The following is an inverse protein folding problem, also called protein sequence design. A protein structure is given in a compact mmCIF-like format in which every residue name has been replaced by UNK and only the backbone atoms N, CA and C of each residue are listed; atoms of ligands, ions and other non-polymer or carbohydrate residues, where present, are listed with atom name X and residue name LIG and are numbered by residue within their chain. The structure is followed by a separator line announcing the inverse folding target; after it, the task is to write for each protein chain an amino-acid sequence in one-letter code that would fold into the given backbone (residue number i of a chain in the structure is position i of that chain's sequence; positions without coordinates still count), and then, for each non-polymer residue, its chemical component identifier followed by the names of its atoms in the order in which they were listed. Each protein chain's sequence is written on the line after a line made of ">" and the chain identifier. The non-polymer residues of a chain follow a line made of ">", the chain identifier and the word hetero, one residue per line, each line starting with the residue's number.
data_IF_134724812853
#
_entry.id   IF_134724812853
#
_cell.length_a   1.000
_cell.length_b   1.000
_cell.length_c   1.000
_cell.angle_alpha   90.00
_cell.angle_beta   90.00
_cell.angle_gamma   90.00
#
_symmetry.space_group_name_H-M   'P 1'
#
loop_
_entity.id
_entity.type
_entity.pdbx_description
1 polymer ?
#
# COMPACT_ATOMS: atom_id res chain seq x y z
N UNK A 1 -9.39 -28.07 -9.35
CA UNK A 1 -8.88 -27.15 -9.95
C UNK A 1 -7.44 -27.49 -10.08
N UNK A 2 -7.15 -27.76 -11.22
CA UNK A 2 -5.57 -28.19 -11.11
C UNK A 2 -4.28 -27.57 -12.29
N UNK A 3 -4.78 -27.20 -13.03
CA UNK A 3 -4.44 -26.37 -14.35
C UNK A 3 -4.17 -24.72 -13.78
N UNK A 4 -2.88 -24.31 -14.06
CA UNK A 4 -2.24 -22.84 -13.43
C UNK A 4 -2.91 -21.63 -14.38
N UNK A 5 -2.87 -22.34 -15.54
CA UNK A 5 -3.68 -21.37 -16.38
C UNK A 5 -4.86 -21.02 -16.50
N UNK A 6 -6.04 -21.90 -16.27
CA UNK A 6 -7.46 -21.65 -16.04
C UNK A 6 -7.53 -21.10 -14.72
N UNK A 7 -6.54 -21.27 -12.89
CA UNK A 7 -6.50 -20.28 -12.58
C UNK A 7 -6.33 -19.09 -12.30
N UNK A 8 -5.13 -18.76 -13.28
CA UNK A 8 -5.15 -16.89 -13.84
C UNK A 8 -5.86 -16.80 -14.68
N UNK A 9 -6.79 -17.38 -15.66
CA UNK A 9 -7.82 -16.90 -15.96
C UNK A 9 -9.30 -16.58 -15.82
N UNK A 10 -9.51 -17.79 -14.91
CA UNK A 10 -10.34 -16.73 -13.89
C UNK A 10 -9.95 -15.91 -12.54
N UNK A 11 -8.80 -16.18 -12.29
CA UNK A 11 -8.86 -14.78 -11.33
C UNK A 11 -8.72 -13.62 -11.85
N UNK A 12 -8.27 -13.53 -13.64
CA UNK A 12 -8.22 -12.08 -13.97
C UNK A 12 -9.67 -11.94 -14.60
N UNK A 13 -10.66 -12.48 -14.47
CA UNK A 13 -11.63 -12.77 -15.07
C UNK A 13 -12.67 -12.07 -14.00
N UNK A 14 -12.80 -12.67 -13.15
CA UNK A 14 -12.74 -12.06 -11.25
C UNK A 14 -12.37 -10.84 -11.31
N UNK A 15 -11.39 -10.27 -11.33
CA UNK A 15 -10.68 -9.27 -10.97
C UNK A 15 -11.37 -8.24 -12.28
N UNK A 16 -11.60 -8.36 -13.40
CA UNK A 16 -12.21 -7.20 -14.33
C UNK A 16 -13.56 -7.43 -14.02
N UNK A 17 -14.53 -8.13 -13.55
CA UNK A 17 -16.08 -8.12 -13.41
C UNK A 17 -15.94 -7.11 -11.61
N UNK A 18 -15.41 -7.41 -11.29
CA UNK A 18 -15.38 -6.96 -9.50
C UNK A 18 -14.38 -5.47 -10.08
N UNK A 19 -14.15 -5.09 -10.54
CA UNK A 19 -13.76 -3.50 -10.57
C UNK A 19 -14.50 -3.24 -11.76
N UNK A 20 -15.11 -3.77 -12.49
CA UNK A 20 -16.09 -2.84 -13.64
C UNK A 20 -17.52 -2.62 -12.80
N UNK A 21 -17.84 -3.49 -11.71
CA UNK A 21 -18.90 -3.57 -10.63
C UNK A 21 -18.66 -2.41 -9.73
N UNK A 22 -17.07 -1.93 -8.95
CA UNK A 22 -16.71 -0.99 -8.49
C UNK A 22 -16.93 0.41 -9.25
N UNK A 23 -16.25 0.55 -10.85
CA UNK A 23 -16.63 1.31 -11.19
C UNK A 23 -18.49 1.66 -11.51
N UNK A 24 -18.68 0.80 -11.94
CA UNK A 24 -20.11 0.78 -11.94
C UNK A 24 -21.02 1.80 -10.69
N UNK A 25 -20.58 1.07 -9.85
CA UNK A 25 -21.40 1.37 -8.26
C UNK A 25 -20.72 3.18 -7.93
N UNK A 26 -19.84 3.56 -8.36
CA UNK A 26 -19.30 4.53 -8.04
C UNK A 26 -19.68 5.72 -9.61
N UNK A 27 -20.38 4.98 -9.97
CA UNK A 27 -20.86 6.22 -11.08
C UNK A 27 -20.43 7.08 -11.31
N UNK A 28 -19.59 7.64 -12.00
CA UNK A 28 -18.40 8.76 -12.28
C UNK A 28 -18.72 9.71 -11.02
N UNK A 29 -19.04 9.34 -9.54
CA UNK A 29 -19.12 9.67 -8.85
C UNK A 29 -17.47 10.69 -8.46
N UNK A 30 -17.66 11.04 -6.75
CA UNK A 30 -15.93 11.36 -6.28
C UNK A 30 -15.50 10.22 -5.44
N UNK A 31 -14.13 10.48 -5.11
CA UNK A 31 -13.30 9.58 -4.64
C UNK A 31 -12.53 10.03 -3.66
N UNK A 32 -12.00 9.32 -2.81
CA UNK A 32 -10.65 9.55 -2.01
C UNK A 32 -9.61 8.37 -2.45
N UNK A 33 -8.49 8.82 -2.91
CA UNK A 33 -7.39 7.81 -3.24
C UNK A 33 -6.56 7.13 -2.26
N UNK A 34 -6.57 5.73 -1.72
CA UNK A 34 -5.75 5.36 -0.98
C UNK A 34 -4.81 4.70 -1.46
N UNK A 35 -3.18 5.31 -1.39
CA UNK A 35 -1.77 4.41 -1.50
C UNK A 35 -1.39 3.91 -0.79
N UNK A 36 -0.74 2.46 -0.63
CA UNK A 36 0.17 2.13 -0.10
C UNK A 36 1.15 1.89 -0.45
N UNK A 37 2.59 1.36 -0.12
CA UNK A 37 3.75 1.47 -0.67
C UNK A 37 4.29 0.02 -0.20
N UNK A 38 4.77 -1.32 -0.17
CA UNK A 38 5.09 -2.52 0.71
C UNK A 38 5.81 -2.93 -0.66
N UNK A 39 6.83 -3.95 0.17
CA UNK A 39 8.00 -4.30 -0.34
C UNK A 39 7.12 -6.54 -0.84
N UNK A 40 7.19 -7.04 -1.42
CA UNK A 40 7.02 -8.35 -2.19
C UNK A 40 7.92 -9.08 -1.18
N UNK A 41 7.55 -10.66 -1.23
CA UNK A 41 8.50 -11.87 -0.90
C UNK A 41 10.04 -11.58 -1.78
N UNK A 42 9.57 -11.22 -2.78
CA UNK A 42 10.92 -10.84 -3.84
C UNK A 42 11.61 -10.05 -3.60
N UNK A 43 11.40 -9.21 -2.53
CA UNK A 43 11.84 -7.56 -2.50
C UNK A 43 11.69 -6.71 -3.14
N UNK A 44 10.44 -6.48 -4.15
CA UNK A 44 10.08 -5.85 -5.60
C UNK A 44 9.17 -4.95 -4.34
N UNK A 45 9.02 -3.77 -4.89
CA UNK A 45 8.56 -2.54 -4.60
C UNK A 45 6.78 -2.68 -5.20
N UNK A 46 5.87 -2.66 -4.76
CA UNK A 46 4.45 -2.94 -4.81
C UNK A 46 3.96 -1.57 -4.44
N UNK A 47 2.92 -1.04 -4.89
CA UNK A 47 1.83 -0.08 -4.91
C UNK A 47 0.48 -0.67 -4.80
N UNK A 48 -0.30 -0.37 -4.00
CA UNK A 48 -1.51 -1.05 -3.47
C UNK A 48 -2.25 0.53 -4.26
N UNK A 49 -3.50 0.15 -4.62
CA UNK A 49 -4.62 1.06 -4.59
C UNK A 49 -5.68 1.13 -4.38
N UNK A 50 -6.59 1.45 -3.49
CA UNK A 50 -8.05 1.66 -2.87
C UNK A 50 -8.44 2.42 -2.97
N UNK A 51 -9.90 2.79 -3.73
CA UNK A 51 -11.07 3.72 -4.12
C UNK A 51 -11.67 3.54 -2.72
N UNK A 52 -12.05 5.32 -2.02
CA UNK A 52 -13.20 5.19 -1.27
C UNK A 52 -14.05 6.15 -1.22
N UNK A 53 -15.10 5.75 -1.61
CA UNK A 53 -16.15 6.74 -2.27
C UNK A 53 -17.77 6.29 -1.11
N UNK A 54 -19.14 7.47 -1.42
CA UNK A 54 -19.89 6.74 -1.09
C UNK A 54 -21.14 6.07 -1.83
N UNK A 55 -21.43 5.16 -2.07
CA UNK A 55 -22.19 4.48 -2.75
C UNK A 55 -23.75 5.29 -3.27
N UNK A 56 -24.62 4.84 -3.93
CA UNK A 56 -25.62 5.53 -4.19
C UNK A 56 -27.16 5.34 -3.16
N UNK A 57 -26.69 4.90 -2.28
CA UNK A 57 -27.57 4.09 -0.85
C UNK A 57 -27.05 4.99 0.23
N UNK A 58 -25.83 5.31 0.19
CA UNK A 58 -25.40 6.51 0.78
C UNK A 58 -24.29 5.90 2.07
N UNK A 59 -23.87 4.49 1.98
CA UNK A 59 -22.67 3.80 2.39
C UNK A 59 -21.65 4.28 1.80
N UNK A 60 -20.63 3.98 2.70
CA UNK A 60 -19.19 4.27 2.78
C UNK A 60 -18.77 2.99 2.16
N UNK A 61 -17.98 3.38 0.62
CA UNK A 61 -17.16 1.74 0.63
C UNK A 61 -15.75 1.92 0.20
N UNK A 62 -14.97 0.71 0.24
CA UNK A 62 -13.55 0.96 0.67
C UNK A 62 -13.54 -0.31 -1.17
N UNK A 63 -12.86 0.18 -2.59
CA UNK A 63 -12.86 -1.20 -3.01
C UNK A 63 -11.17 -1.23 -3.23
N UNK A 64 -10.61 -2.23 -3.51
CA UNK A 64 -9.25 -2.55 -3.52
C UNK A 64 -9.68 -2.41 -5.26
N UNK A 65 -8.70 -1.87 -5.56
CA UNK A 65 -8.50 -1.77 -7.64
C UNK A 65 -7.30 -2.39 -8.09
N UNK A 66 -6.31 -2.63 -7.23
CA UNK A 66 -4.93 -3.51 -7.74
C UNK A 66 -3.50 -3.18 -7.36
N UNK A 67 -2.62 -4.12 -7.48
CA UNK A 67 -1.13 -3.98 -6.59
C UNK A 67 -0.40 -3.85 -7.85
N UNK A 68 0.21 -2.92 -7.98
CA UNK A 68 1.22 -2.57 -9.59
C UNK A 68 2.95 -2.74 -8.60
N UNK A 69 3.75 -3.28 -9.52
CA UNK A 69 4.92 -3.27 -9.33
C UNK A 69 5.38 -1.55 -9.51
N UNK A 70 6.30 -1.37 -8.81
CA UNK A 70 6.62 -0.29 -9.25
C UNK A 70 8.49 -0.52 -9.02
N UNK A 71 9.00 0.18 -10.13
CA UNK A 71 10.77 0.49 -10.10
C UNK A 71 11.33 1.11 -9.45
N UNK A 72 10.39 2.14 -10.04
CA UNK A 72 10.95 3.59 -9.24
C UNK A 72 9.80 3.97 -8.41
N UNK A 73 10.43 4.91 -7.16
CA UNK A 73 9.70 5.61 -6.02
C UNK A 73 9.64 6.69 -6.46
N UNK A 74 10.36 7.29 -7.34
CA UNK A 74 10.25 8.66 -7.34
C UNK A 74 8.98 9.02 -7.39
N UNK A 75 8.40 10.68 -6.70
CA UNK A 75 7.06 10.85 -6.94
C UNK A 75 6.36 10.95 -8.24
N UNK A 76 6.99 11.17 -9.05
CA UNK A 76 6.66 11.44 -10.52
C UNK A 76 6.61 10.16 -11.20
N UNK A 77 7.34 9.04 -10.90
CA UNK A 77 6.52 7.78 -11.24
C UNK A 77 5.65 7.31 -10.86
N UNK A 78 5.71 7.18 -9.55
CA UNK A 78 4.48 6.97 -9.00
C UNK A 78 2.64 7.91 -9.01
N UNK A 79 3.03 9.10 -9.30
CA UNK A 79 2.14 9.96 -9.64
C UNK A 79 1.62 8.89 -11.56
N UNK A 80 2.14 8.83 -11.89
CA UNK A 80 2.39 8.05 -13.71
C UNK A 80 1.65 6.66 -13.03
N UNK A 81 2.09 5.80 -12.42
CA UNK A 81 1.12 4.85 -12.45
C UNK A 81 -0.26 4.71 -11.90
N UNK A 82 -0.36 5.92 -11.01
CA UNK A 82 -1.75 6.21 -10.76
C UNK A 82 -2.83 7.09 -12.18
N UNK A 83 -1.42 7.69 -12.34
CA UNK A 83 -2.82 8.30 -13.66
C UNK A 83 -3.11 7.13 -14.34
N UNK A 84 -2.30 6.32 -14.89
CA UNK A 84 -2.28 4.85 -15.54
C UNK A 84 -3.20 4.16 -15.14
N UNK A 85 -3.36 4.24 -14.20
CA UNK A 85 -4.83 3.11 -13.61
C UNK A 85 -6.45 3.88 -13.49
N UNK A 86 -6.00 5.49 -13.50
CA UNK A 86 -7.12 5.93 -13.75
C UNK A 86 -7.64 6.02 -14.83
N UNK A 87 -7.00 6.18 -15.67
CA UNK A 87 -7.07 6.30 -17.11
C UNK A 87 -7.96 5.01 -17.70
N UNK A 88 -7.11 3.99 -17.26
CA UNK A 88 -7.40 2.51 -17.60
C UNK A 88 -8.55 2.58 -17.19
N UNK A 89 -9.51 2.55 -16.50
CA UNK A 89 -10.68 2.86 -15.55
C UNK A 89 -11.35 3.99 -16.04
N UNK A 90 -11.07 4.76 -16.98
CA UNK A 90 -11.98 5.82 -17.22
C UNK A 90 -12.15 6.85 -16.00
N UNK A 91 -11.67 6.85 -15.23
CA UNK A 91 -11.84 7.63 -13.89
C UNK A 91 -10.74 8.90 -14.31
N UNK A 92 -11.37 9.59 -13.64
CA UNK A 92 -10.48 11.23 -13.89
C UNK A 92 -9.96 11.84 -12.44
N UNK A 93 -8.73 12.26 -12.58
CA UNK A 93 -8.07 12.36 -11.56
C UNK A 93 -9.01 14.50 -10.72
N UNK A 94 -9.69 14.83 -11.18
CA UNK A 94 -10.84 15.69 -11.08
C UNK A 94 -11.65 15.72 -10.32
N UNK A 95 -11.58 13.94 -10.25
CA UNK A 95 -13.34 13.84 -9.35
C UNK A 95 -12.63 13.08 -7.90
N UNK A 96 -11.08 13.92 -7.92
CA UNK A 96 -10.63 12.77 -6.55
C UNK A 96 -10.59 14.32 -5.45
N UNK A 97 -11.13 13.52 -3.90
CA UNK A 97 -11.74 14.32 -2.94
C UNK A 97 -11.17 14.54 -1.87
N UNK A 98 -10.39 13.16 -1.72
CA UNK A 98 -9.76 12.78 -0.89
C UNK A 98 -7.94 11.80 -1.37
N UNK A 99 -7.26 11.96 -0.66
CA UNK A 99 -5.94 11.15 -0.91
C UNK A 99 -5.56 10.62 0.97
N UNK A 100 -5.09 9.51 0.21
CA UNK A 100 -4.22 8.75 2.02
C UNK A 100 -3.24 8.06 1.52
N UNK A 101 -1.96 8.41 1.75
CA UNK A 101 -0.74 7.94 1.39
C UNK A 101 -0.07 7.29 2.84
N UNK A 102 0.70 5.83 2.96
CA UNK A 102 1.83 6.02 3.99
C UNK A 102 2.64 7.43 4.31
N UNK A 103 3.51 7.71 5.00
CA UNK A 103 4.52 8.77 5.31
C UNK A 103 5.96 8.15 4.95
N UNK A 104 5.96 7.98 3.66
CA UNK A 104 7.43 8.01 3.17
C UNK A 104 7.52 9.55 2.76
N UNK A 105 8.41 9.76 2.34
CA UNK A 105 9.00 11.54 1.77
C UNK A 105 8.26 11.70 0.73
N UNK A 106 8.23 10.66 -0.49
CA UNK A 106 8.13 11.15 -1.42
C UNK A 106 6.13 10.87 -1.20
N UNK A 107 5.80 10.65 -0.66
CA UNK A 107 4.38 10.48 -0.73
C UNK A 107 3.10 11.42 -0.29
N UNK A 108 4.10 12.42 1.35
CA UNK A 108 3.16 13.36 1.89
C UNK A 108 4.27 14.47 1.85
N UNK A 109 5.54 14.93 1.16
CA UNK A 109 6.05 16.40 1.08
C UNK A 109 5.29 16.49 0.67
N UNK A 110 5.29 17.95 1.66
CA UNK A 110 4.69 19.49 0.98
C UNK A 110 5.27 20.31 -0.01
N UNK A 111 6.29 19.76 -0.60
CA UNK A 111 7.46 20.64 -1.47
C UNK A 111 7.34 19.72 -3.06
N UNK A 112 7.13 18.37 -3.03
CA UNK A 112 7.64 17.75 -3.95
C UNK A 112 6.79 16.36 -4.31
N UNK A 113 6.05 16.16 -2.86
CA UNK A 113 5.41 15.04 -2.62
C UNK A 113 3.94 14.77 -3.36
N UNK A 114 3.71 13.16 -3.53
CA UNK A 114 2.34 12.74 -4.37
C UNK A 114 1.41 13.59 -3.76
N UNK A 115 1.03 13.37 -3.08
CA UNK A 115 -0.15 15.15 -1.65
C UNK A 115 0.08 15.81 -2.93
N UNK A 116 1.02 17.07 -3.07
CA UNK A 116 1.48 18.18 -3.51
C UNK A 116 0.86 17.74 -5.09
N UNK A 117 1.31 16.80 -5.75
CA UNK A 117 1.10 17.05 -7.28
C UNK A 117 -0.27 16.49 -7.76
N UNK A 118 -1.11 15.42 -7.07
CA UNK A 118 -2.11 15.14 -7.25
C UNK A 118 -3.42 16.56 -7.04
N UNK A 119 -2.72 17.30 -5.80
CA UNK A 119 -3.24 18.36 -5.45
C UNK A 119 -3.55 19.56 -6.16
N UNK A 120 -2.45 19.48 -7.06
CA UNK A 120 -1.94 20.38 -8.04
C UNK A 120 -2.94 20.23 -9.02
N UNK A 121 -3.44 19.13 -9.82
CA UNK A 121 -4.53 18.59 -10.38
C UNK A 121 -6.10 18.51 -10.07
N UNK A 122 -6.15 17.94 -8.96
CA UNK A 122 -7.43 18.16 -8.29
C UNK A 122 -7.37 18.79 -6.97
N UNK A 123 -7.57 20.27 -6.86
CA UNK A 123 -7.82 21.49 -5.61
C UNK A 123 -8.38 20.70 -4.43
N UNK A 124 -9.43 20.07 -4.46
CA UNK A 124 -10.35 19.57 -3.53
C UNK A 124 -9.72 18.02 -2.99
N UNK A 125 -8.95 17.82 -3.42
CA UNK A 125 -8.52 16.30 -3.07
C UNK A 125 -7.54 17.14 -1.52
N UNK A 126 -8.13 16.35 -0.68
CA UNK A 126 -7.89 16.73 0.56
C UNK A 126 -6.86 15.40 1.15
N UNK A 127 -5.46 15.96 2.05
CA UNK A 127 -5.01 15.21 2.35
C UNK A 127 -5.00 14.27 3.65
N UNK A 128 -5.31 13.34 4.09
CA UNK A 128 -5.14 12.65 4.95
C UNK A 128 -4.42 12.04 5.88
N UNK A 129 -3.62 12.10 6.77
CA UNK A 129 -2.35 11.38 7.27
C UNK A 129 -2.54 10.19 7.96
N UNK A 130 -1.88 8.89 7.47
CA UNK A 130 -2.86 7.30 8.05
C UNK A 130 -2.62 7.53 9.79
N UNK A 131 -3.44 7.40 10.18
CA UNK A 131 -3.91 7.18 11.63
C UNK A 131 -3.02 6.09 12.02
N UNK A 132 -3.08 4.70 11.37
CA UNK A 132 -2.11 3.86 11.75
C UNK A 132 -0.75 4.12 12.17
N UNK A 133 -0.10 4.63 11.15
CA UNK A 133 1.01 5.24 10.96
C UNK A 133 1.55 5.93 12.25
N UNK A 134 0.53 7.48 12.32
CA UNK A 134 0.39 8.04 13.72
C UNK A 134 0.97 7.65 15.26
N UNK A 135 0.08 6.64 14.97
CA UNK A 135 -0.21 5.64 16.57
C UNK A 135 1.14 4.63 16.43
N UNK A 136 1.70 4.11 15.79
CA UNK A 136 3.10 3.15 15.43
C UNK A 136 4.17 4.40 15.49
N UNK A 137 4.41 5.59 15.13
CA UNK A 137 5.08 6.33 15.40
C UNK A 137 4.88 6.95 16.99
N UNK A 138 4.23 7.02 17.20
CA UNK A 138 3.92 7.28 18.29
C UNK A 138 4.36 6.35 19.68
N UNK A 139 3.52 4.99 19.33
CA UNK A 139 4.11 3.41 19.95
C UNK A 139 5.90 3.85 20.11
N UNK A 140 6.47 3.95 18.93
CA UNK A 140 7.94 3.78 19.04
C UNK A 140 8.48 4.86 20.19
N UNK A 141 7.94 6.20 19.79
CA UNK A 141 8.74 7.28 20.60
C UNK A 141 8.57 7.06 21.89
N UNK A 142 7.39 6.94 22.19
CA UNK A 142 7.02 6.04 23.78
C UNK A 142 7.78 4.81 24.04
N UNK A 143 7.76 4.16 23.39
CA UNK A 143 9.26 2.85 23.63
C UNK A 143 10.26 3.16 23.92
N UNK A 144 10.79 4.07 23.31
CA UNK A 144 12.03 4.38 23.73
C UNK A 144 12.56 5.54 24.86
N UNK A 145 11.60 5.53 25.15
CA UNK A 145 11.94 6.16 26.45
C UNK A 145 11.87 5.60 28.05
N UNK A 146 11.28 4.17 27.62
CA UNK A 146 11.59 2.64 28.47
C UNK A 146 12.33 2.02 28.22
N UNK A 147 13.45 2.30 29.38
CA UNK A 147 15.08 1.23 28.84
C UNK A 147 14.76 -0.20 28.67
N UNK A 148 13.40 -0.87 29.82
CA UNK A 148 13.45 -2.12 29.61
C UNK A 148 13.09 -2.56 27.89
N UNK A 149 11.99 -1.53 27.52
CA UNK A 149 11.75 -2.19 26.45
C UNK A 149 12.85 -1.39 25.08
N UNK A 150 13.97 -0.79 25.36
CA UNK A 150 15.21 -0.55 24.44
C UNK A 150 15.85 -2.06 24.60
N UNK A 151 16.06 -2.58 25.83
CA UNK A 151 17.10 -3.46 26.10
C UNK A 151 16.39 -4.87 25.47
N UNK A 152 15.13 -4.71 25.66
CA UNK A 152 14.63 -6.43 24.29
C UNK A 152 14.67 -6.18 23.25
N UNK A 153 14.12 -4.85 22.58
CA UNK A 153 14.57 -4.61 21.50
C UNK A 153 16.18 -5.06 20.63
N UNK A 154 16.91 -4.03 21.33
CA UNK A 154 18.24 -4.38 21.27
C UNK A 154 18.58 -5.78 21.22
N UNK A 155 18.54 -6.79 22.23
CA UNK A 155 18.69 -8.02 22.05
C UNK A 155 18.08 -8.42 21.46
N UNK A 156 16.56 -8.69 20.95
CA UNK A 156 15.71 -9.14 19.55
C UNK A 156 16.68 -8.65 18.41
N UNK A 157 16.99 -7.44 17.91
CA UNK A 157 18.18 -6.61 17.01
C UNK A 157 19.35 -7.45 17.00
N UNK A 158 19.76 -8.08 18.08
CA UNK A 158 21.33 -8.72 17.83
C UNK A 158 21.12 -10.01 17.70
N UNK A 159 19.84 -10.58 17.90
CA UNK A 159 19.54 -12.19 17.08
C UNK A 159 19.36 -12.18 16.01
N UNK A 160 18.66 -10.79 15.04
CA UNK A 160 18.36 -11.08 14.00
C UNK A 160 19.48 -10.99 13.41
N UNK A 161 20.53 -9.61 13.88
CA UNK A 161 21.76 -9.31 13.02
C UNK A 161 22.59 -11.15 12.75
N UNK A 162 22.67 -11.80 14.07
CA UNK A 162 23.32 -12.47 14.19
C UNK A 162 23.09 -13.93 13.24
N UNK A 163 21.59 -13.97 12.96
CA UNK A 163 20.96 -14.78 12.26
C UNK A 163 21.20 -14.50 10.72
N UNK A 164 20.97 -13.68 10.44
CA UNK A 164 20.97 -12.87 9.06
C UNK A 164 22.35 -12.32 8.82
N UNK A 165 23.46 -12.67 9.25
CA UNK A 165 24.60 -12.41 9.00
C UNK A 165 25.26 -13.49 8.06
N UNK A 166 24.67 -14.12 8.42
CA UNK A 166 24.68 -15.72 7.06
C UNK A 166 23.67 -16.50 6.95
N UNK A 167 23.54 -16.90 5.66
CA UNK A 167 22.90 -17.34 4.89
C UNK A 167 22.56 -18.91 5.50
N UNK A 168 23.40 -19.39 5.75
CA UNK A 168 23.60 -20.57 6.02
C UNK A 168 23.27 -20.94 7.74
N UNK A 169 22.66 -19.97 8.55
CA UNK A 169 22.40 -20.00 9.86
C UNK A 169 20.68 -19.64 9.80
N UNK A 170 20.89 -18.62 8.98
CA UNK A 170 18.95 -18.52 8.36
C UNK A 170 18.25 -19.93 7.47
N UNK A 171 19.28 -20.75 7.43
CA UNK A 171 18.41 -22.07 6.46
C UNK A 171 18.69 -23.20 7.31
N UNK A 172 19.38 -23.28 8.26
CA UNK A 172 19.78 -24.26 9.36
C UNK A 172 18.57 -23.71 10.33
N UNK A 173 18.22 -22.62 11.04
CA UNK A 173 17.29 -22.24 11.27
C UNK A 173 15.84 -22.18 10.75
N UNK A 174 15.97 -22.54 9.60
CA UNK A 174 14.30 -22.72 9.14
C UNK A 174 13.80 -23.97 8.73
N UNK A 175 15.34 -24.86 8.44
CA UNK A 175 14.86 -25.87 8.49
C UNK A 175 14.59 -26.73 10.05
N UNK A 176 15.54 -26.71 11.28
CA UNK A 176 15.13 -26.53 12.55
C UNK A 176 13.31 -26.46 13.13
N UNK A 177 13.00 -25.32 12.39
CA UNK A 177 11.59 -24.99 12.69
C UNK A 177 10.53 -25.88 12.07
N UNK A 178 10.98 -26.45 10.44
CA UNK A 178 9.94 -27.61 9.63
C UNK A 178 10.44 -28.94 10.31
N UNK A 179 11.20 -29.18 11.03
CA UNK A 179 11.34 -30.65 11.58
C UNK A 179 10.30 -30.61 12.94
N UNK A 180 9.96 -29.53 13.52
CA UNK A 180 8.80 -29.47 14.71
C UNK A 180 7.87 -29.19 14.29
N UNK A 181 7.52 -29.31 13.40
CA UNK A 181 5.89 -29.02 13.03
C UNK A 181 5.40 -30.71 12.31
#
# INVERSE_FOLDING_TARGET
>A
MTSSDIQKEIVTACKIETIKATIEDLNGDYFALLVDESLDVSRKEQMAIVLRYVEKKGSVMERFIGIIHVRDTSTLSLKKVIIDVLIHHSLSLSSIRGQCYDVVSNMQDDIKGLKKLIKQESRLAHSIHCFAHQLQLTLVAVSKKCVQVGELVLLVSNILNVLGDSFKRVDEFRDSQNEKL
#
